data_IF_590990532996
#
_entry.id   IF_590990532996
#
_cell.length_a   1.000
_cell.length_b   1.000
_cell.length_c   1.000
_cell.angle_alpha   90.00
_cell.angle_beta   90.00
_cell.angle_gamma   90.00
#
_symmetry.space_group_name_H-M   'P 1'
#
loop_
_entity.id
_entity.type
_entity.pdbx_description
1 polymer ?
#
# COMPACT_ATOMS: atom_id res chain seq x y z
N UNK A 1 25.29 13.00 17.69
CA UNK A 1 24.08 13.36 17.05
C UNK A 1 23.50 12.05 16.36
N UNK A 2 22.78 11.61 16.65
CA UNK A 2 22.11 10.44 15.31
C UNK A 2 21.23 11.27 14.56
N UNK A 3 21.70 10.92 13.44
CA UNK A 3 20.80 11.53 11.98
C UNK A 3 19.83 10.45 11.66
N UNK A 4 19.00 11.14 11.39
CA UNK A 4 17.31 10.44 10.85
C UNK A 4 17.34 9.86 9.65
N UNK A 5 18.74 9.26 8.80
CA UNK A 5 19.15 9.06 7.50
C UNK A 5 18.98 7.65 7.19
N UNK A 6 18.66 6.92 7.99
CA UNK A 6 17.81 5.32 7.67
C UNK A 6 16.92 5.31 8.53
N UNK A 7 16.06 4.66 7.16
CA UNK A 7 14.36 4.10 7.62
C UNK A 7 14.38 2.38 7.05
N UNK A 8 13.54 2.25 8.63
CA UNK A 8 13.79 0.86 8.65
C UNK A 8 12.62 0.54 8.76
N UNK A 9 12.17 -0.66 8.15
CA UNK A 9 10.85 -1.41 8.48
C UNK A 9 10.71 -2.19 9.78
N UNK A 10 8.96 -1.99 10.74
CA UNK A 10 9.36 -2.83 11.93
C UNK A 10 7.65 -3.60 11.92
N UNK A 11 7.78 -4.30 13.24
CA UNK A 11 6.75 -4.81 13.62
C UNK A 11 6.28 -6.00 12.50
N UNK A 12 6.61 -7.17 12.79
CA UNK A 12 7.09 -8.53 12.11
C UNK A 12 5.77 -9.50 12.76
N UNK A 13 4.54 -8.69 13.65
CA UNK A 13 4.41 -9.27 14.27
C UNK A 13 2.42 -10.25 13.14
N UNK A 14 2.69 -9.47 12.07
CA UNK A 14 1.21 -10.20 11.10
C UNK A 14 2.52 -11.18 10.18
N UNK A 15 3.99 -10.92 9.83
CA UNK A 15 4.38 -11.44 8.86
C UNK A 15 4.33 -12.94 8.95
N UNK A 16 4.70 -13.25 7.74
CA UNK A 16 4.82 -15.07 7.63
C UNK A 16 5.77 -15.11 6.40
N UNK A 17 6.74 -16.44 6.78
CA UNK A 17 7.37 -16.97 5.68
C UNK A 17 7.16 -16.97 4.68
N UNK A 18 7.62 -17.05 3.01
CA UNK A 18 6.80 -17.18 2.33
C UNK A 18 6.45 -16.20 0.93
N UNK A 19 6.04 -16.55 -0.05
CA UNK A 19 5.55 -15.75 -0.89
C UNK A 19 3.75 -15.73 -1.19
N UNK A 20 3.15 -16.02 -0.51
CA UNK A 20 1.91 -16.32 0.25
C UNK A 20 0.90 -16.82 0.89
N UNK A 21 0.41 -16.52 1.57
CA UNK A 21 -0.54 -16.98 3.08
C UNK A 21 -1.73 -16.86 2.93
N UNK A 22 -2.80 -17.70 2.68
CA UNK A 22 -4.32 -17.62 3.45
C UNK A 22 -4.25 -17.87 4.81
N UNK A 23 -5.07 -16.89 5.48
CA UNK A 23 -5.53 -16.87 6.72
C UNK A 23 -6.89 -17.46 7.27
N UNK A 24 -6.15 -18.60 7.86
CA UNK A 24 -7.47 -19.65 8.14
C UNK A 24 -8.18 -19.44 9.73
N UNK A 25 -7.79 -18.45 10.40
CA UNK A 25 -8.09 -18.21 11.79
C UNK A 25 -8.32 -16.36 11.68
N UNK A 26 -9.62 -16.02 12.10
CA UNK A 26 -10.25 -15.01 12.07
C UNK A 26 -8.83 -14.12 13.18
N UNK A 27 -8.18 -13.23 12.63
CA UNK A 27 -7.21 -12.12 13.24
C UNK A 27 -7.70 -10.50 12.85
N UNK A 28 -8.05 -9.73 14.36
CA UNK A 28 -8.07 -8.17 13.49
C UNK A 28 -6.57 -7.76 12.45
N UNK A 29 -7.36 -7.11 11.69
CA UNK A 29 -6.69 -6.59 10.64
C UNK A 29 -6.40 -5.64 10.24
N UNK A 30 -5.29 -4.75 9.66
CA UNK A 30 -5.47 -3.10 9.20
C UNK A 30 -6.14 -3.21 7.91
N UNK A 31 -7.56 -2.69 7.84
CA UNK A 31 -8.34 -3.11 6.80
C UNK A 31 -7.92 -2.00 5.91
N UNK A 32 -7.59 -0.98 6.37
CA UNK A 32 -7.37 0.29 5.57
C UNK A 32 -6.11 0.66 4.78
N UNK A 33 -5.21 -0.47 4.82
CA UNK A 33 -3.94 -0.61 4.26
C UNK A 33 -4.44 -1.86 3.15
N UNK A 34 -5.12 -2.87 3.55
CA UNK A 34 -5.17 -4.90 2.96
C UNK A 34 -5.36 -3.88 1.51
N UNK A 35 -5.17 -4.75 0.45
CA UNK A 35 -5.25 -5.56 -0.90
C UNK A 35 -6.76 -5.50 -0.64
N UNK A 36 -7.34 -5.39 -2.06
CA UNK A 36 -8.47 -6.41 -2.12
C UNK A 36 -8.78 -7.69 -2.25
N UNK A 37 -7.85 -8.65 -2.78
CA UNK A 37 -7.44 -10.16 -2.68
C UNK A 37 -7.69 -10.09 -0.94
N UNK A 38 -6.77 -9.59 -0.44
CA UNK A 38 -6.89 -9.71 1.19
C UNK A 38 -7.96 -9.75 1.98
N UNK A 39 -8.86 -8.34 1.50
CA UNK A 39 -10.07 -8.35 2.05
C UNK A 39 -11.14 -9.10 2.19
N UNK A 40 -11.62 -9.99 0.25
CA UNK A 40 -12.15 -10.85 0.29
C UNK A 40 -11.68 -12.31 0.11
N UNK A 41 -10.35 -12.79 0.05
CA UNK A 41 -9.84 -14.03 0.44
C UNK A 41 -9.59 -14.75 1.14
N UNK A 42 -8.84 -12.92 2.12
CA UNK A 42 -7.92 -13.79 3.62
C UNK A 42 -6.25 -14.14 2.88
N UNK A 43 -5.75 -13.62 1.48
CA UNK A 43 -4.89 -14.20 0.73
C UNK A 43 -4.08 -13.26 0.82
N UNK A 44 -2.90 -13.15 1.49
CA UNK A 44 -1.69 -12.29 1.77
C UNK A 44 -0.51 -12.64 0.63
N UNK A 45 0.00 -11.56 0.05
CA UNK A 45 0.86 -11.98 -1.00
C UNK A 45 2.16 -10.76 -0.92
N UNK A 46 3.31 -11.30 -1.78
CA UNK A 46 4.45 -9.93 -2.05
C UNK A 46 3.14 -9.01 -2.61
N UNK A 47 2.19 -9.20 -3.51
CA UNK A 47 1.64 -8.56 -4.50
C UNK A 47 0.46 -7.34 -3.40
N UNK A 48 0.10 -8.07 -2.20
CA UNK A 48 -0.77 -7.59 -1.76
C UNK A 48 0.73 -6.34 -0.71
N UNK A 49 1.23 -6.70 -0.49
CA UNK A 49 2.55 -5.79 0.16
C UNK A 49 2.57 -4.42 -0.80
N UNK A 50 2.91 -4.93 -2.15
CA UNK A 50 2.93 -3.55 -2.95
C UNK A 50 1.61 -2.78 -3.04
N UNK A 51 0.56 -3.27 -2.89
CA UNK A 51 -0.72 -1.99 -2.93
C UNK A 51 -0.59 -1.53 -1.48
N UNK A 52 -0.44 -2.27 -0.11
CA UNK A 52 -0.31 -2.07 0.70
C UNK A 52 1.17 -0.82 0.84
N UNK A 53 2.23 -0.84 0.59
CA UNK A 53 3.02 0.04 0.04
C UNK A 53 2.87 1.75 -0.71
N UNK A 54 1.85 1.29 -1.29
CA UNK A 54 0.96 2.29 -2.06
C UNK A 54 0.23 3.53 -0.94
N UNK A 55 -0.72 2.44 0.00
CA UNK A 55 -1.39 3.42 0.98
C UNK A 55 0.00 3.98 1.78
N UNK A 56 1.10 3.52 2.11
CA UNK A 56 2.46 3.90 2.93
C UNK A 56 2.14 5.38 2.49
N UNK A 57 2.97 5.11 0.89
CA UNK A 57 3.15 6.55 0.25
C UNK A 57 2.02 7.23 0.31
N UNK A 58 1.19 6.86 0.35
CA UNK A 58 -0.30 8.24 0.63
C UNK A 58 -0.12 8.73 2.05
N UNK A 59 0.10 7.96 2.89
CA UNK A 59 0.31 8.43 4.67
C UNK A 59 1.66 9.27 4.37
N UNK A 60 2.57 9.03 3.68
CA UNK A 60 3.62 9.75 3.84
C UNK A 60 3.40 11.34 3.35
N UNK A 61 2.61 11.09 2.40
CA UNK A 61 2.43 12.64 1.94
C UNK A 61 1.16 13.41 2.33
N UNK A 62 0.28 12.61 2.80
CA UNK A 62 -0.48 13.51 3.71
C UNK A 62 -0.81 13.35 4.91
N UNK A 63 -0.08 12.86 5.52
CA UNK A 63 0.16 12.56 7.39
C UNK A 63 -1.29 12.60 7.79
N UNK A 64 -1.93 11.73 7.01
CA UNK A 64 -3.30 11.28 7.33
C UNK A 64 -3.77 9.51 7.73
N UNK A 65 -4.24 9.24 8.22
CA UNK A 65 -4.81 8.01 8.27
C UNK A 65 -5.47 7.76 7.19
N UNK A 66 -5.34 6.27 6.11
CA UNK A 66 -5.66 6.15 4.93
C UNK A 66 -7.61 6.02 5.01
N UNK A 67 -8.09 6.68 4.16
CA UNK A 67 -9.56 6.79 4.33
C UNK A 67 -10.01 7.47 5.84
N UNK A 68 -9.21 8.46 6.13
CA UNK A 68 -9.89 8.93 6.93
C UNK A 68 -11.49 9.50 7.62
N UNK A 69 -11.83 9.20 8.76
CA UNK A 69 -13.38 9.38 8.80
C UNK A 69 -13.90 8.52 8.18
N UNK A 70 -13.58 7.43 7.88
CA UNK A 70 -14.15 6.16 6.88
C UNK A 70 -14.18 4.98 7.84
N UNK A 71 -15.38 3.98 7.97
CA UNK A 71 -15.54 3.33 9.48
C UNK A 71 -14.71 2.11 7.90
N UNK A 72 -14.16 0.80 8.74
CA UNK A 72 -13.66 0.05 8.55
C UNK A 72 -14.34 -0.82 7.15
N UNK A 73 -15.88 -1.33 7.57
CA UNK A 73 -16.65 -1.69 7.00
C UNK A 73 -17.13 -1.18 5.58
N UNK A 74 -17.39 0.33 5.49
CA UNK A 74 -17.37 1.65 4.23
C UNK A 74 -16.21 1.51 3.86
N UNK A 75 -14.97 1.29 4.25
CA UNK A 75 -13.23 1.20 3.19
C UNK A 75 -13.47 0.05 2.64
N UNK A 76 -13.42 -1.14 3.46
CA UNK A 76 -13.55 -2.47 2.79
C UNK A 76 -14.35 -2.22 1.27
N UNK A 77 -16.03 -1.82 1.89
CA UNK A 77 -16.31 -1.83 -0.08
C UNK A 77 -15.99 -0.97 -1.02
N UNK A 78 -15.41 0.23 -0.65
CA UNK A 78 -15.01 1.58 -1.50
C UNK A 78 -13.78 0.65 -2.08
N UNK A 79 -12.71 -0.48 -1.54
CA UNK A 79 -11.54 -0.43 -1.73
C UNK A 79 -11.77 -1.83 -3.14
N UNK A 80 -12.98 -2.60 -2.40
CA UNK A 80 -13.79 -3.31 -3.64
C UNK A 80 -14.12 -3.09 -4.80
N UNK A 81 -14.87 -1.71 -4.67
CA UNK A 81 -15.04 -1.03 -5.90
C UNK A 81 -14.05 -0.30 -6.49
N UNK A 82 -12.80 -0.55 -6.05
CA UNK A 82 -11.82 -0.01 -6.96
C UNK A 82 -11.49 1.73 -6.57
N UNK A 83 -12.17 2.31 -5.50
CA UNK A 83 -11.81 3.64 -4.92
C UNK A 83 -10.54 3.77 -3.92
N UNK A 84 -10.12 4.67 -4.19
CA UNK A 84 -8.93 4.76 -3.31
C UNK A 84 -8.59 6.19 -2.74
N UNK A 85 -8.15 6.25 -2.15
CA UNK A 85 -7.34 7.52 -1.39
C UNK A 85 -6.69 8.60 -2.31
N UNK A 86 -7.04 9.43 -2.24
CA UNK A 86 -6.75 11.13 -2.89
C UNK A 86 -5.52 11.47 -2.28
N UNK A 87 -4.47 12.13 -2.96
CA UNK A 87 -3.42 12.22 -2.54
C UNK A 87 -3.53 14.15 -2.42
N UNK A 88 -3.29 14.61 -1.68
CA UNK A 88 -3.15 16.12 -1.26
C UNK A 88 -2.51 16.79 -2.46
N UNK A 89 -3.02 17.85 -2.40
CA UNK A 89 -2.29 18.95 -3.37
C UNK A 89 -0.66 18.93 -3.20
N UNK A 90 0.09 19.08 -4.43
CA UNK A 90 1.54 19.81 -4.35
C UNK A 90 2.69 18.27 -4.34
N UNK A 91 1.25 16.78 -3.91
CA UNK A 91 1.71 15.00 -4.21
C UNK A 91 2.64 15.74 -5.84
N UNK A 92 3.79 15.21 -6.00
CA UNK A 92 4.52 14.48 -7.44
C UNK A 92 3.49 14.10 -8.35
N UNK A 93 2.72 14.60 -9.35
CA UNK A 93 1.62 14.20 -10.11
C UNK A 93 2.21 12.74 -10.79
N UNK A 94 3.46 12.67 -11.19
CA UNK A 94 3.80 11.03 -12.14
C UNK A 94 3.95 10.28 -10.71
N UNK A 95 3.98 10.36 -9.71
CA UNK A 95 4.20 9.44 -8.44
C UNK A 95 2.82 9.13 -8.22
N UNK A 96 1.80 9.63 -7.82
CA UNK A 96 0.37 9.61 -7.74
C UNK A 96 -0.06 8.86 -8.75
N UNK A 97 0.02 8.96 -9.75
CA UNK A 97 -0.20 8.13 -11.42
C UNK A 97 0.35 7.19 -11.30
N UNK A 98 1.96 6.73 -10.89
CA UNK A 98 2.12 5.70 -10.86
C UNK A 98 1.53 4.90 -9.75
N UNK A 99 1.82 5.61 -8.43
CA UNK A 99 0.54 4.67 -6.90
C UNK A 99 -0.77 4.19 -7.76
N UNK A 100 -1.58 5.63 -8.26
CA UNK A 100 -2.82 4.83 -9.04
C UNK A 100 -3.00 3.98 -10.02
N UNK A 101 -2.39 3.52 -10.75
CA UNK A 101 -2.41 3.01 -11.81
C UNK A 101 -1.45 1.70 -11.78
N UNK A 102 -0.32 1.55 -10.83
CA UNK A 102 0.67 -0.16 -10.53
C UNK A 102 0.41 -0.64 -9.50
N UNK A 103 0.30 0.62 -8.32
CA UNK A 103 -0.13 -0.32 -7.10
C UNK A 103 -1.23 -0.45 -6.50
N UNK A 104 -2.05 0.27 -6.87
CA UNK A 104 -3.43 0.09 -6.57
C UNK A 104 -4.66 -0.37 -7.63
N UNK A 105 -3.97 -1.42 -8.88
CA UNK A 105 -4.53 -2.34 -9.50
C UNK A 105 -5.62 -3.28 -8.78
N UNK A 106 -6.54 -3.53 -8.66
CA UNK A 106 -7.17 -4.33 -8.72
C UNK A 106 -6.88 -5.85 -8.73
N UNK A 107 -6.37 -5.93 -9.98
CA UNK A 107 -5.84 -7.39 -9.81
C UNK A 107 -4.26 -7.31 -9.71
N UNK A 108 -3.47 -8.05 -8.42
CA UNK A 108 -2.75 -8.09 -7.90
C UNK A 108 -1.66 -8.58 -9.22
N UNK A 109 -1.98 -9.50 -10.30
CA UNK A 109 -0.66 -10.10 -11.14
C UNK A 109 -0.55 -8.52 -12.18
N UNK A 110 -1.39 -7.83 -12.19
CA UNK A 110 -1.17 -6.20 -13.20
C UNK A 110 0.25 -5.54 -12.52
N UNK A 111 0.33 -5.47 -10.99
CA UNK A 111 1.34 -4.62 -9.93
C UNK A 111 2.49 -5.20 -10.30
N UNK A 112 3.35 -4.47 -10.60
CA UNK A 112 4.66 -4.89 -10.13
C UNK A 112 5.66 -5.68 -9.21
N UNK A 113 6.50 -6.12 -9.15
CA UNK A 113 6.90 -6.80 -7.94
C UNK A 113 7.49 -5.18 -6.68
N UNK A 114 8.18 -5.52 -5.70
CA UNK A 114 8.80 -4.75 -4.89
C UNK A 114 10.21 -4.32 -5.57
N UNK A 115 10.91 -4.77 -6.49
CA UNK A 115 12.43 -4.89 -7.19
C UNK A 115 11.77 -3.53 -8.08
N UNK A 116 10.16 -3.93 -9.25
CA UNK A 116 10.08 -2.98 -10.33
C UNK A 116 9.46 -1.51 -9.77
N UNK A 117 8.65 -1.61 -8.26
CA UNK A 117 8.21 -0.56 -7.46
C UNK A 117 10.02 0.52 -7.29
N UNK A 118 10.57 -0.33 -6.75
CA UNK A 118 12.38 0.51 -6.22
C UNK A 118 12.73 1.25 -7.47
N UNK A 119 13.15 0.25 -8.68
CA UNK A 119 13.51 0.40 -9.91
C UNK A 119 12.69 1.86 -10.35
N UNK A 120 11.16 1.91 -10.38
CA UNK A 120 10.85 2.87 -11.06
C UNK A 120 10.91 4.10 -9.98
N UNK A 121 10.91 4.50 -8.79
CA UNK A 121 10.90 5.53 -7.75
C UNK A 121 12.18 6.00 -8.30
N UNK A 122 13.15 5.14 -8.42
CA UNK A 122 14.70 5.47 -8.19
C UNK A 122 14.86 6.41 -9.42
N UNK A 123 14.19 5.43 -10.59
CA UNK A 123 14.35 6.59 -11.91
C UNK A 123 13.89 7.74 -12.47
N UNK A 124 12.64 7.90 -11.60
CA UNK A 124 11.54 8.54 -12.54
C UNK A 124 12.01 9.93 -11.66
N UNK A 125 13.19 10.60 -10.63
CA UNK A 125 12.96 11.67 -10.35
C UNK A 125 12.17 12.45 -9.47
N UNK A 126 11.35 11.27 -9.36
CA UNK A 126 9.88 11.76 -8.42
C UNK A 126 10.23 12.56 -7.18
N UNK A 127 11.80 12.57 -6.64
CA UNK A 127 11.74 13.46 -5.58
C UNK A 127 12.69 14.44 -6.09
N UNK A 128 13.04 15.74 -5.85
CA UNK A 128 14.15 16.69 -5.75
C UNK A 128 15.05 16.07 -4.75
N UNK A 129 16.12 16.20 -6.01
CA UNK A 129 17.65 15.74 -5.17
C UNK A 129 17.76 16.46 -4.00
#
# INVERSE_FOLDING_TARGET
MQTWEEVKISDFGLSRLGTTYAMKTAKKMPIKWMAPESMSSFTFSQKSDVYSYGVLIYEIFSCTEPYEGVSNSQTKRMIIEGKVNQFPDGTPAKLVEFVKEKLWDQNPDSRPDMNGVRLRILLSGFLPL
#
